data_IF_428456526219
#
_entry.id   IF_428456526219
#
_cell.length_a   1.000
_cell.length_b   1.000
_cell.length_c   1.000
_cell.angle_alpha   90.00
_cell.angle_beta   90.00
_cell.angle_gamma   90.00
#
_symmetry.space_group_name_H-M   'P 1'
#
loop_
_entity.id
_entity.type
_entity.pdbx_description
1 polymer ?
#
# COMPACT_ATOMS: atom_id res chain seq x y z
N UNK A 1 -2.28 2.13 9.77
CA UNK A 1 -2.77 2.70 8.88
C UNK A 1 -3.95 1.79 9.07
N UNK A 2 -5.53 2.02 9.44
CA UNK A 2 -6.89 1.24 8.68
C UNK A 2 -7.08 1.15 7.69
N UNK A 3 -7.50 -0.27 7.27
CA UNK A 3 -7.98 0.02 6.29
C UNK A 3 -9.74 -0.86 6.02
N UNK A 4 -10.47 0.01 5.83
CA UNK A 4 -11.51 -0.44 5.90
C UNK A 4 -12.29 -0.94 4.35
N UNK A 5 -12.83 -1.95 4.12
CA UNK A 5 -13.33 -2.57 2.95
C UNK A 5 -12.56 -2.75 1.75
N UNK A 6 -11.46 -3.16 2.24
CA UNK A 6 -10.50 -3.51 1.72
C UNK A 6 -10.19 -4.56 0.48
N UNK A 7 -11.88 -4.99 -0.06
CA UNK A 7 -11.90 -6.13 -1.33
C UNK A 7 -12.63 -4.96 -2.04
N UNK A 8 -13.05 -3.90 -2.01
CA UNK A 8 -13.71 -2.78 -2.80
C UNK A 8 -12.44 -2.38 -3.55
N UNK A 9 -11.49 -2.20 -2.89
CA UNK A 9 -10.34 -1.53 -3.96
C UNK A 9 -9.73 -2.07 -5.32
N UNK A 10 -9.46 -1.15 -6.20
CA UNK A 10 -9.47 -1.71 -7.79
C UNK A 10 -8.39 -2.50 -7.76
N UNK A 11 -8.09 -3.66 -8.55
CA UNK A 11 -7.27 -4.86 -8.62
C UNK A 11 -5.88 -4.06 -8.59
N UNK A 12 -5.53 -2.99 -9.27
CA UNK A 12 -4.25 -2.01 -9.86
C UNK A 12 -3.98 -1.58 -8.02
N UNK A 13 -4.85 -1.19 -7.52
CA UNK A 13 -4.13 -0.44 -6.11
C UNK A 13 -4.40 -1.92 -5.03
N UNK A 14 -5.30 -3.20 -5.29
CA UNK A 14 -4.67 -4.05 -4.31
C UNK A 14 -3.14 -4.32 -4.58
N UNK A 15 -2.92 -4.72 -5.81
CA UNK A 15 -1.23 -5.37 -6.48
C UNK A 15 -0.04 -4.24 -5.70
N UNK A 16 -0.60 -3.00 -5.86
CA UNK A 16 0.25 -2.20 -4.80
C UNK A 16 0.21 -1.89 -3.91
N UNK A 17 -0.70 -2.53 -3.05
CA UNK A 17 -0.71 -2.85 -1.47
C UNK A 17 0.38 -3.78 -1.13
N UNK A 18 -0.15 -5.31 -2.13
CA UNK A 18 0.83 -6.13 -1.49
C UNK A 18 1.90 -5.98 -1.51
N UNK A 19 2.49 -5.35 -2.69
CA UNK A 19 3.89 -4.86 -3.03
C UNK A 19 4.24 -4.35 -1.48
N UNK A 20 3.48 -3.39 -1.47
CA UNK A 20 3.85 -1.68 -0.25
C UNK A 20 4.08 -3.19 0.76
N UNK A 21 2.92 -4.30 1.37
CA UNK A 21 3.39 -4.90 2.38
C UNK A 21 4.88 -6.12 2.79
N UNK A 22 4.92 -6.17 1.20
CA UNK A 22 6.24 -7.16 1.03
C UNK A 22 7.60 -6.54 1.13
N UNK A 23 7.10 -5.39 1.04
CA UNK A 23 8.76 -4.56 0.71
C UNK A 23 8.98 -3.46 2.16
N UNK A 24 7.96 -3.16 2.07
CA UNK A 24 7.79 -1.99 3.69
C UNK A 24 7.92 -0.79 2.36
N UNK A 25 8.32 -0.35 1.45
CA UNK A 25 8.08 0.66 0.68
C UNK A 25 7.14 1.22 -0.04
N UNK A 26 7.02 2.96 -0.63
CA UNK A 26 5.61 3.40 -1.05
C UNK A 26 6.77 4.44 -2.42
N UNK A 27 6.28 4.65 -3.51
CA UNK A 27 6.48 5.65 -4.26
C UNK A 27 4.88 6.41 -4.64
N UNK A 28 5.75 7.90 -4.62
CA UNK A 28 4.39 8.60 -4.87
C UNK A 28 3.90 8.75 -6.34
N UNK A 29 2.72 8.82 -6.47
CA UNK A 29 1.83 9.05 -8.02
C UNK A 29 3.06 10.05 -8.50
N UNK A 30 4.02 9.44 -10.16
CA UNK A 30 4.51 10.28 -10.92
C UNK A 30 5.78 10.31 -10.33
N UNK A 31 6.03 10.01 -9.45
CA UNK A 31 7.39 9.88 -8.38
C UNK A 31 8.37 8.87 -8.97
N UNK A 32 9.51 8.63 -9.24
CA UNK A 32 10.59 7.78 -8.59
C UNK A 32 11.16 7.31 -7.66
N UNK A 33 11.20 8.06 -6.45
CA UNK A 33 11.42 7.83 -5.32
C UNK A 33 10.71 6.66 -4.74
N UNK A 34 11.12 5.56 -4.26
CA UNK A 34 10.82 4.49 -3.25
C UNK A 34 11.19 4.95 -2.09
N UNK A 35 10.23 5.31 -1.12
CA UNK A 35 10.35 5.52 0.32
C UNK A 35 9.94 4.54 1.14
N UNK A 36 10.94 4.20 2.38
CA UNK A 36 10.45 3.34 3.24
C UNK A 36 9.59 3.86 4.14
N UNK A 37 8.82 2.97 4.81
CA UNK A 37 8.26 3.14 5.53
C UNK A 37 7.79 2.59 6.98
N UNK A 38 8.05 2.64 8.30
CA UNK A 38 7.50 1.80 9.18
C UNK A 38 6.19 2.12 9.47
N UNK A 39 5.21 1.27 9.20
CA UNK A 39 4.07 1.72 9.90
C UNK A 39 2.90 0.08 9.83
N UNK A 40 2.43 0.35 10.76
CA UNK A 40 1.62 -1.11 10.87
C UNK A 40 0.32 -0.76 10.21
N UNK A 41 -0.33 -1.97 9.35
CA UNK A 41 -1.97 -2.07 8.79
C UNK A 41 -2.64 -2.68 9.50
N UNK A 42 -3.84 -2.49 9.66
CA UNK A 42 -4.72 -3.00 10.08
C UNK A 42 -6.05 -3.02 9.36
N UNK A 43 -6.79 -3.90 9.26
CA UNK A 43 -7.69 -4.10 8.02
C UNK A 43 -9.07 -4.60 8.66
N UNK A 44 -10.43 -4.30 8.19
CA UNK A 44 -11.78 -4.66 7.98
C UNK A 44 -12.32 -5.74 7.35
#
# INVERSE_FOLDING_TARGET
LFLDEIGDLPLESQVALLRFLQQGMITRLGGHQSIPLDLRIISA
#
